data_IF_037808131175
#
_entry.id   IF_037808131175
#
_cell.length_a   1.000
_cell.length_b   1.000
_cell.length_c   1.000
_cell.angle_alpha   90.00
_cell.angle_beta   90.00
_cell.angle_gamma   90.00
#
_symmetry.space_group_name_H-M   'P 1'
#
loop_
_entity.id
_entity.type
_entity.pdbx_description
1 polymer ?
#
# COMPACT_ATOMS: atom_id res chain seq x y z
N UNK A 1 0.71 -12.49 9.80
CA UNK A 1 1.62 -11.44 10.34
C UNK A 1 1.31 -11.14 12.03
N UNK A 2 0.11 -9.79 11.99
CA UNK A 2 0.01 -9.89 13.30
C UNK A 2 -0.59 -10.35 14.90
N UNK A 3 -1.59 -11.66 13.91
CA UNK A 3 -1.95 -12.95 14.57
C UNK A 3 -0.34 -14.07 15.42
N UNK A 4 0.28 -13.91 14.47
CA UNK A 4 1.46 -14.86 14.58
C UNK A 4 2.67 -13.83 15.50
N UNK A 5 2.75 -12.61 15.49
CA UNK A 5 3.59 -12.07 16.02
C UNK A 5 3.34 -11.63 17.72
N UNK A 6 1.95 -11.82 17.79
CA UNK A 6 2.02 -11.52 19.38
C UNK A 6 0.96 -10.37 19.65
N UNK A 7 0.05 -10.18 18.46
CA UNK A 7 -1.03 -9.85 18.17
C UNK A 7 -0.72 -8.13 19.02
N UNK A 8 -1.11 -7.73 20.00
CA UNK A 8 -1.65 -6.12 20.05
C UNK A 8 -0.21 -5.77 20.34
N UNK A 9 0.85 -6.46 20.84
CA UNK A 9 2.10 -5.97 21.51
C UNK A 9 3.12 -5.86 20.01
N UNK A 10 2.68 -6.85 19.09
CA UNK A 10 3.28 -6.29 17.42
C UNK A 10 2.83 -5.22 16.81
N UNK A 11 1.75 -4.84 17.24
CA UNK A 11 0.49 -3.38 16.87
C UNK A 11 1.28 -2.48 17.54
N UNK A 12 1.32 -1.93 18.81
CA UNK A 12 2.17 -1.26 19.29
C UNK A 12 3.61 -1.05 19.33
N UNK A 13 4.72 -1.84 18.96
CA UNK A 13 5.82 -2.04 18.44
C UNK A 13 5.81 -1.27 16.63
N UNK A 14 4.44 -1.62 16.41
CA UNK A 14 4.56 -0.83 15.04
C UNK A 14 4.67 0.41 14.55
N UNK A 15 3.26 0.57 15.58
CA UNK A 15 2.55 2.04 15.95
C UNK A 15 4.18 2.64 15.98
N UNK A 16 4.94 2.20 17.08
CA UNK A 16 5.87 3.37 17.35
C UNK A 16 7.35 3.50 16.27
N UNK A 17 7.26 2.87 15.60
CA UNK A 17 7.66 2.64 14.54
C UNK A 17 7.71 3.49 13.54
N UNK A 18 6.05 3.74 12.97
CA UNK A 18 5.51 4.45 12.59
C UNK A 18 5.98 5.89 12.89
N UNK A 19 5.75 6.06 14.65
CA UNK A 19 5.94 7.42 15.43
C UNK A 19 7.10 8.01 15.41
N UNK A 20 8.08 7.43 15.53
CA UNK A 20 9.74 7.58 15.49
C UNK A 20 10.03 7.47 14.63
N UNK A 21 10.10 6.76 13.54
CA UNK A 21 11.20 6.54 11.78
C UNK A 21 10.24 7.27 11.24
N UNK A 22 8.99 6.25 10.97
CA UNK A 22 7.92 6.80 10.00
C UNK A 22 7.86 8.14 9.22
N UNK A 23 7.04 8.67 10.64
CA UNK A 23 6.55 10.49 10.42
C UNK A 23 7.21 11.16 9.92
N UNK A 24 8.84 11.00 10.79
CA UNK A 24 9.92 12.04 10.66
C UNK A 24 10.30 11.63 9.54
N UNK A 25 10.56 10.50 8.83
CA UNK A 25 10.56 10.34 7.05
C UNK A 25 9.75 11.44 6.02
N UNK A 26 8.33 10.83 6.29
CA UNK A 26 7.33 11.42 5.73
C UNK A 26 7.46 12.78 5.54
N UNK A 27 7.75 13.53 6.83
CA UNK A 27 7.53 15.04 7.21
C UNK A 27 8.80 15.31 6.38
N UNK A 28 9.95 14.72 6.07
CA UNK A 28 11.22 15.38 5.54
C UNK A 28 11.03 15.22 3.88
N UNK A 29 10.52 13.99 3.61
CA UNK A 29 9.77 14.10 2.13
C UNK A 29 8.88 15.03 1.70
N UNK A 30 8.13 15.21 2.63
CA UNK A 30 7.01 16.45 2.08
C UNK A 30 7.72 17.62 2.03
N UNK A 31 8.58 17.93 2.81
CA UNK A 31 9.22 19.43 2.69
C UNK A 31 10.47 19.36 2.01
N UNK A 32 10.95 18.53 1.62
CA UNK A 32 12.18 18.07 -0.38
C UNK A 32 11.05 18.22 -1.18
N UNK A 33 9.83 17.87 -1.44
CA UNK A 33 8.79 17.88 -2.15
C UNK A 33 8.20 19.75 -2.46
N UNK A 34 8.10 19.53 -1.16
CA UNK A 34 7.50 21.17 -1.20
C UNK A 34 8.67 22.13 -1.74
N UNK A 35 9.50 22.49 -1.79
CA UNK A 35 10.65 22.96 -1.84
C UNK A 35 10.86 22.65 -3.59
N UNK A 36 11.37 22.09 -3.91
CA UNK A 36 11.42 20.87 -5.21
C UNK A 36 10.55 21.38 -6.15
N UNK A 37 9.72 21.11 -6.28
CA UNK A 37 8.33 21.41 -7.05
C UNK A 37 9.06 20.59 -8.30
N UNK A 38 9.96 19.28 -8.14
CA UNK A 38 10.33 18.94 -9.41
C UNK A 38 9.94 16.99 -9.15
N UNK A 39 10.35 16.27 -9.95
CA UNK A 39 11.03 14.81 -9.97
C UNK A 39 11.63 14.76 -8.73
N UNK A 40 12.06 13.66 -8.24
CA UNK A 40 12.86 13.34 -6.87
C UNK A 40 13.84 13.70 -7.33
N UNK A 41 14.70 13.57 -8.66
CA UNK A 41 16.14 13.04 -8.48
C UNK A 41 16.24 14.58 -8.96
N UNK A 42 15.46 16.00 -9.37
CA UNK A 42 15.74 16.81 -9.87
C UNK A 42 15.57 17.95 -8.68
N UNK A 43 14.95 17.66 -7.88
CA UNK A 43 14.53 18.11 -6.54
C UNK A 43 15.71 18.32 -5.87
N UNK A 44 16.37 16.61 -5.21
CA UNK A 44 17.77 16.83 -4.79
C UNK A 44 18.62 16.90 -5.35
N UNK A 45 19.45 17.02 -6.12
CA UNK A 45 19.77 17.75 -7.44
C UNK A 45 20.33 19.22 -7.03
N UNK A 46 18.66 19.80 -7.37
CA UNK A 46 19.09 21.11 -7.02
C UNK A 46 18.91 21.79 -5.50
N UNK A 47 18.24 20.94 -4.51
CA UNK A 47 18.86 21.17 -3.05
C UNK A 47 20.00 20.99 -3.19
N UNK A 48 21.04 19.99 -3.40
CA UNK A 48 22.21 19.69 -3.13
C UNK A 48 23.24 21.00 -3.60
N UNK A 49 22.99 21.79 -4.78
CA UNK A 49 23.49 22.61 -5.23
C UNK A 49 23.06 24.10 -4.54
N UNK A 50 22.01 24.27 -3.72
CA UNK A 50 21.61 25.54 -3.06
C UNK A 50 22.40 24.93 -1.56
N UNK A 51 22.77 24.09 -1.09
CA UNK A 51 22.99 23.79 0.32
C UNK A 51 24.44 23.60 0.39
N UNK A 52 25.31 24.13 -1.10
CA UNK A 52 26.69 24.00 -1.32
C UNK A 52 27.32 22.48 -0.81
N UNK A 53 26.33 21.29 -1.43
CA UNK A 53 26.39 19.92 -1.40
C UNK A 53 26.98 18.97 -2.86
N UNK A 54 27.48 17.52 -3.10
CA UNK A 54 27.68 17.18 -3.56
C UNK A 54 26.84 16.54 -4.53
N UNK A 55 26.97 16.95 -6.24
CA UNK A 55 25.31 16.42 -6.79
C UNK A 55 25.00 14.48 -6.23
N UNK A 56 25.79 14.22 -5.78
CA UNK A 56 25.74 12.64 -5.27
C UNK A 56 24.89 12.28 -4.91
N UNK A 57 23.84 13.51 -3.82
CA UNK A 57 23.01 13.55 -3.10
C UNK A 57 21.65 12.84 -4.55
N UNK A 58 21.58 13.79 -5.75
CA UNK A 58 20.51 12.95 -6.55
C UNK A 58 20.49 11.67 -6.83
N UNK A 59 21.46 10.60 -6.19
CA UNK A 59 21.67 8.85 -6.09
C UNK A 59 20.21 8.90 -5.64
N UNK A 60 20.28 9.76 -4.12
CA UNK A 60 19.09 9.14 -3.44
C UNK A 60 17.58 9.43 -3.92
N UNK A 61 17.35 10.83 -4.47
CA UNK A 61 16.37 10.41 -5.64
C UNK A 61 15.93 9.64 -6.70
N UNK A 62 17.06 9.06 -7.31
CA UNK A 62 17.21 8.28 -8.06
C UNK A 62 16.89 6.69 -7.31
N UNK A 63 17.58 6.42 -6.68
CA UNK A 63 17.14 5.00 -6.14
C UNK A 63 15.60 4.92 -5.52
N UNK A 64 14.72 6.19 -4.57
CA UNK A 64 13.08 6.75 -4.64
C UNK A 64 13.16 6.04 -5.80
N UNK A 65 13.02 6.75 -7.16
CA UNK A 65 12.11 6.22 -8.46
C UNK A 65 12.03 4.75 -8.66
N UNK A 66 13.54 4.14 -8.72
CA UNK A 66 13.55 2.87 -8.89
C UNK A 66 12.96 2.18 -8.03
N UNK A 67 12.96 2.24 -6.42
CA UNK A 67 12.12 1.65 -5.28
C UNK A 67 11.09 1.90 -6.35
N UNK A 68 10.01 3.01 -6.53
CA UNK A 68 8.62 2.84 -6.78
C UNK A 68 8.20 2.01 -7.80
N UNK A 69 9.21 2.21 -8.71
CA UNK A 69 8.93 1.10 -10.11
C UNK A 69 9.06 -0.60 -9.73
N UNK A 70 10.49 -0.59 -8.99
CA UNK A 70 10.02 -2.17 -8.80
C UNK A 70 8.80 -2.56 -7.72
N UNK A 71 8.30 -1.51 -6.59
CA UNK A 71 6.68 -1.83 -5.98
C UNK A 71 5.44 -2.02 -7.13
N UNK A 72 5.97 -0.98 -8.08
CA UNK A 72 4.35 -1.45 -8.91
C UNK A 72 4.45 -2.50 -9.50
N UNK A 73 6.11 -2.75 -10.39
CA UNK A 73 6.28 -4.07 -10.98
C UNK A 73 5.62 -5.19 -10.42
N UNK A 74 5.64 -5.23 -8.78
CA UNK A 74 4.72 -6.65 -8.52
C UNK A 74 3.34 -6.43 -8.11
N UNK A 75 3.26 -5.10 -7.37
CA UNK A 75 1.56 -4.79 -6.92
C UNK A 75 0.66 -4.60 -8.64
N UNK A 76 1.14 -4.64 -9.63
CA UNK A 76 0.44 -4.32 -10.48
C UNK A 76 -0.47 -5.83 -11.24
N UNK A 77 0.04 -6.71 -10.53
CA UNK A 77 -0.29 -8.50 -10.52
C UNK A 77 -0.77 -8.64 -9.09
N UNK A 78 -0.81 -8.12 -8.04
CA UNK A 78 -1.69 -8.07 -7.01
C UNK A 78 -3.17 -7.72 -7.22
N UNK A 79 -2.59 -6.60 -7.60
CA UNK A 79 -4.33 -5.55 -8.94
C UNK A 79 -5.02 -6.36 -9.59
N UNK A 80 -4.17 -7.20 -10.73
CA UNK A 80 -4.48 -7.72 -11.24
C UNK A 80 -5.80 -9.19 -10.74
N UNK A 81 -5.37 -9.96 -9.42
CA UNK A 81 -6.41 -10.37 -8.64
C UNK A 81 -7.11 -10.30 -8.22
N UNK A 82 -7.06 -8.79 -7.99
CA UNK A 82 -8.29 -8.39 -7.22
C UNK A 82 -9.05 -8.08 -8.34
N UNK A 83 -8.78 -7.89 -9.56
CA UNK A 83 -9.79 -7.40 -10.51
C UNK A 83 -10.54 -8.68 -11.00
N UNK A 84 -9.68 -10.16 -10.71
CA UNK A 84 -10.49 -11.38 -11.31
C UNK A 84 -11.00 -11.84 -9.92
N UNK A 85 -10.60 -11.68 -8.74
CA UNK A 85 -11.79 -11.83 -7.99
C UNK A 85 -12.86 -10.81 -7.84
N UNK A 86 -13.01 -9.87 -8.39
CA UNK A 86 -14.17 -8.52 -8.16
C UNK A 86 -15.39 -9.14 -9.14
N UNK A 87 -14.40 -9.95 -10.52
CA UNK A 87 -15.37 -10.38 -11.52
C UNK A 87 -16.03 -11.13 -11.40
N UNK A 88 -15.42 -12.52 -10.71
CA UNK A 88 -15.76 -13.63 -10.49
C UNK A 88 -17.02 -13.50 -8.65
N UNK A 89 -17.12 -12.41 -8.05
CA UNK A 89 -17.39 -12.07 -6.85
C UNK A 89 -19.09 -11.54 -7.71
N UNK A 90 -18.92 -10.50 -8.80
CA UNK A 90 -20.01 -10.15 -9.84
C UNK A 90 -20.97 -11.25 -10.68
N UNK A 91 -20.09 -12.63 -11.10
CA UNK A 91 -20.56 -13.32 -11.80
C UNK A 91 -21.38 -14.31 -10.79
N UNK A 92 -20.94 -14.52 -9.83
CA UNK A 92 -21.58 -15.53 -8.63
C UNK A 92 -20.58 -16.63 -8.65
N UNK A 93 -19.86 -16.44 -9.56
CA UNK A 93 -18.60 -17.66 -9.14
C UNK A 93 -18.74 -18.66 -7.93
N UNK A 94 -18.63 -17.50 -7.06
CA UNK A 94 -18.28 -17.86 -5.26
C UNK A 94 -19.64 -18.52 -4.75
N UNK A 95 -20.72 -18.48 -5.33
CA UNK A 95 -21.74 -18.93 -4.77
C UNK A 95 -22.07 -20.46 -4.65
N UNK A 96 -22.43 -21.03 -3.20
CA UNK A 96 -22.16 -22.27 -2.60
C UNK A 96 -20.70 -23.02 -3.04
N UNK A 97 -19.75 -22.24 -3.12
CA UNK A 97 -18.12 -22.58 -2.97
C UNK A 97 -17.64 -22.95 -1.23
N UNK A 98 -17.28 -23.88 -1.46
CA UNK A 98 -16.63 -24.03 0.01
C UNK A 98 -15.03 -23.23 0.04
N UNK A 99 -14.48 -23.21 1.64
CA UNK A 99 -13.19 -22.94 1.55
C UNK A 99 -11.83 -23.86 0.66
N UNK A 100 -12.14 -24.75 0.17
CA UNK A 100 -11.41 -25.52 -0.61
C UNK A 100 -11.90 -25.27 -1.91
N UNK A 101 -13.01 -24.87 -2.49
CA UNK A 101 -13.58 -24.75 -3.62
C UNK A 101 -12.68 -22.90 -4.46
N UNK A 102 -12.66 -22.66 -3.17
CA UNK A 102 -12.34 -20.76 -3.37
C UNK A 102 -10.68 -21.05 -3.15
N UNK A 103 -10.03 -21.89 -2.85
CA UNK A 103 -8.48 -21.77 -2.82
C UNK A 103 -7.69 -23.13 -4.06
N UNK A 104 -8.92 -23.70 -4.17
CA UNK A 104 -8.39 -24.47 -5.80
C UNK A 104 -8.89 -23.14 -7.22
N UNK A 105 -9.74 -22.74 -7.01
CA UNK A 105 -9.75 -20.82 -7.78
C UNK A 105 -8.79 -20.20 -7.60
N UNK A 106 -8.20 -19.97 -6.54
CA UNK A 106 -7.09 -19.37 -6.11
C UNK A 106 -5.59 -20.41 -7.09
N UNK A 107 -5.50 -21.48 -6.73
CA UNK A 107 -4.41 -21.99 -7.31
C UNK A 107 -4.48 -22.69 -8.59
N UNK A 108 -5.75 -22.77 -8.97
CA UNK A 108 -6.08 -22.30 -10.49
C UNK A 108 -5.49 -21.31 -11.00
N UNK A 109 -5.93 -19.90 -11.18
CA UNK A 109 -5.13 -19.02 -11.13
C UNK A 109 -4.01 -18.41 -11.11
N UNK A 110 -3.42 -18.92 -10.22
CA UNK A 110 -2.17 -18.66 -10.19
C UNK A 110 -1.50 -19.84 -11.08
N UNK A 111 -1.79 -20.75 -11.43
CA UNK A 111 -1.06 -21.97 -12.12
C UNK A 111 -1.02 -22.17 -13.62
N UNK A 112 -2.34 -20.47 -13.83
CA UNK A 112 -2.18 -20.25 -15.92
C UNK A 112 -1.72 -18.37 -15.88
N UNK A 113 -0.89 -18.77 -16.58
CA UNK A 113 0.40 -17.49 -17.05
C UNK A 113 -0.48 -16.42 -17.65
N UNK A 114 -1.58 -16.87 -18.73
CA UNK A 114 -2.35 -16.45 -19.34
C UNK A 114 -3.32 -15.48 -19.16
N UNK A 115 -3.86 -15.68 -18.01
CA UNK A 115 -4.55 -15.23 -17.06
C UNK A 115 -4.37 -13.91 -16.14
N UNK A 116 -2.65 -14.52 -15.56
CA UNK A 116 -2.21 -13.85 -14.48
C UNK A 116 -1.47 -12.51 -15.54
N UNK A 117 -1.10 -12.73 -16.59
CA UNK A 117 -0.63 -11.87 -17.74
C UNK A 117 -1.90 -10.79 -18.23
N UNK A 118 -2.92 -11.69 -18.90
CA UNK A 118 -3.76 -10.50 -18.86
C UNK A 118 -4.57 -9.45 -17.91
N UNK A 119 -4.88 -10.44 -16.62
CA UNK A 119 -4.67 -9.37 -15.04
C UNK A 119 -4.04 -8.11 -15.08
N UNK A 120 -2.61 -8.16 -15.43
CA UNK A 120 -1.73 -7.39 -14.82
C UNK A 120 -2.05 -6.62 -16.00
N UNK A 121 -2.11 -7.25 -17.59
CA UNK A 121 -2.20 -5.96 -18.47
C UNK A 121 -3.14 -4.83 -18.10
N UNK A 122 -4.64 -5.52 -18.24
CA UNK A 122 -5.77 -5.08 -18.04
C UNK A 122 -5.75 -3.86 -16.95
N UNK A 123 -5.02 -4.56 -15.38
CA UNK A 123 -5.01 -3.53 -14.49
C UNK A 123 -4.18 -2.03 -14.76
N UNK A 124 -2.63 -2.53 -15.62
CA UNK A 124 -1.74 -1.65 -15.84
C UNK A 124 -2.60 -0.21 -16.79
N UNK A 125 -3.32 -0.81 -17.72
CA UNK A 125 -4.09 -0.39 -18.47
C UNK A 125 -4.87 1.10 -17.75
N UNK A 126 -5.47 0.48 -17.02
CA UNK A 126 -6.45 1.15 -15.67
C UNK A 126 -5.45 2.16 -15.17
N UNK A 127 -4.62 1.95 -14.31
CA UNK A 127 -3.76 2.80 -14.38
C UNK A 127 -3.23 3.83 -14.73
N UNK A 128 -2.34 3.14 -16.16
CA UNK A 128 -2.60 4.01 -17.04
C UNK A 128 -3.20 5.38 -17.68
N UNK A 129 -4.80 5.18 -17.63
CA UNK A 129 -5.80 5.30 -18.16
C UNK A 129 -6.17 6.57 -16.73
N UNK A 130 -5.95 6.12 -15.47
CA UNK A 130 -6.27 7.33 -14.55
C UNK A 130 -5.42 8.15 -14.49
N UNK A 131 -3.52 7.71 -14.55
CA UNK A 131 -2.79 8.81 -14.84
C UNK A 131 -2.66 9.42 -16.05
N UNK A 132 -3.46 9.15 -17.35
CA UNK A 132 -3.09 9.90 -18.07
C UNK A 132 -4.26 11.11 -18.24
N UNK A 133 -5.47 11.12 -17.71
CA UNK A 133 -6.00 12.09 -16.83
C UNK A 133 -5.55 13.21 -15.81
N UNK A 134 -4.04 12.73 -15.67
CA UNK A 134 -3.84 14.13 -14.56
C UNK A 134 -4.31 13.67 -13.39
N UNK A 135 -3.30 14.79 -12.00
CA UNK A 135 -3.42 14.53 -10.43
C UNK A 135 -5.18 14.98 -10.46
N UNK A 136 -5.45 15.90 -10.97
CA UNK A 136 -6.66 16.49 -10.16
C UNK A 136 -8.17 15.87 -10.75
N UNK A 137 -8.17 15.65 -11.97
CA UNK A 137 -9.01 14.98 -12.77
C UNK A 137 -9.11 13.79 -12.58
N UNK A 138 -8.03 12.75 -12.69
CA UNK A 138 -7.68 11.28 -12.40
C UNK A 138 -7.83 11.22 -10.89
N UNK A 139 -6.71 10.91 -10.70
CA UNK A 139 -6.05 10.35 -8.96
C UNK A 139 -6.53 11.14 -7.99
N UNK A 140 -7.15 12.26 -7.86
CA UNK A 140 -7.81 12.72 -6.95
C UNK A 140 -9.22 12.69 -6.73
N UNK A 141 -9.68 12.53 -8.12
CA UNK A 141 -11.28 12.04 -8.16
C UNK A 141 -11.77 10.46 -7.92
N UNK A 142 -10.72 9.61 -8.64
CA UNK A 142 -10.54 8.45 -7.93
C UNK A 142 -10.17 8.06 -6.48
N UNK A 143 -9.33 8.77 -5.59
CA UNK A 143 -9.21 8.40 -4.50
C UNK A 143 -10.33 8.84 -3.24
N UNK A 144 -10.61 10.15 -3.43
CA UNK A 144 -11.81 10.55 -3.08
C UNK A 144 -13.60 9.85 -3.08
N UNK A 145 -13.71 8.80 -4.04
CA UNK A 145 -14.22 7.87 -4.33
C UNK A 145 -14.15 6.62 -3.63
N UNK A 146 -12.80 6.31 -3.89
CA UNK A 146 -12.39 4.59 -3.80
C UNK A 146 -12.59 4.50 -2.15
N UNK A 147 -11.42 5.99 -1.36
CA UNK A 147 -11.25 5.73 -0.52
C UNK A 147 -12.51 5.62 0.88
N UNK A 148 -13.60 6.50 0.80
CA UNK A 148 -14.54 6.15 1.36
C UNK A 148 -15.36 5.30 1.43
N UNK A 149 -15.43 4.10 0.30
CA UNK A 149 -15.98 3.28 -0.10
C UNK A 149 -15.53 2.12 -0.04
N UNK A 150 -14.20 2.30 0.34
CA UNK A 150 -13.33 1.03 1.23
C UNK A 150 -13.57 1.00 2.58
N UNK A 151 -13.61 2.54 3.34
CA UNK A 151 -14.21 2.77 4.76
C UNK A 151 -15.15 2.06 4.89
N UNK A 152 -16.35 2.44 4.01
CA UNK A 152 -17.64 1.79 4.33
C UNK A 152 -18.26 0.18 4.32
N UNK A 153 -16.94 -0.11 3.59
CA UNK A 153 -17.09 -1.67 2.97
C UNK A 153 -16.61 -2.52 4.25
N UNK A 154 -15.36 -1.89 5.07
CA UNK A 154 -14.83 -2.62 6.11
C UNK A 154 -15.87 -2.41 7.42
N UNK A 155 -16.80 -1.14 7.49
CA UNK A 155 -17.27 -0.98 8.41
C UNK A 155 -18.72 -2.13 8.49
N UNK A 156 -19.22 -2.41 7.34
CA UNK A 156 -19.94 -3.30 6.68
C UNK A 156 -19.56 -4.74 7.12
N UNK A 157 -18.17 -5.29 6.87
CA UNK A 157 -17.09 -6.65 7.46
C UNK A 157 -17.35 -6.64 8.36
N UNK A 158 -16.96 -5.26 9.51
CA UNK A 158 -17.11 -5.88 10.74
C UNK A 158 -18.10 -5.89 11.35
N UNK A 159 -19.44 -5.13 10.64
CA UNK A 159 -20.52 -5.15 11.42
C UNK A 159 -21.13 -7.06 11.08
N UNK A 160 -21.00 -7.36 9.63
CA UNK A 160 -21.16 -8.64 9.59
C UNK A 160 -20.80 -9.51 10.35
N UNK A 161 -19.27 -9.57 10.84
CA UNK A 161 -18.06 -10.00 11.37
C UNK A 161 -18.66 -9.86 12.88
N UNK A 162 -19.43 -9.43 13.49
CA UNK A 162 -19.80 -9.51 14.99
C UNK A 162 -21.22 -10.36 15.14
N UNK A 163 -22.27 -10.51 13.59
CA UNK A 163 -22.87 -11.38 13.83
C UNK A 163 -22.59 -12.94 13.71
N UNK A 164 -20.80 -13.44 13.48
CA UNK A 164 -20.57 -14.46 13.39
C UNK A 164 -20.46 -15.72 14.46
N UNK A 165 -21.06 -14.53 16.00
CA UNK A 165 -20.74 -15.54 17.05
C UNK A 165 -19.40 -15.52 17.68
N UNK A 166 -18.51 -15.37 16.90
CA UNK A 166 -17.08 -15.32 17.27
C UNK A 166 -16.23 -14.26 17.10
N UNK A 167 -16.96 -13.43 17.29
CA UNK A 167 -16.30 -11.59 17.76
C UNK A 167 -15.41 -11.58 18.81
N UNK A 168 -15.83 -12.58 19.86
CA UNK A 168 -14.95 -12.20 20.92
C UNK A 168 -13.57 -12.81 21.19
N UNK A 169 -13.61 -14.05 19.85
CA UNK A 169 -12.29 -14.71 20.31
C UNK A 169 -11.64 -13.72 19.50
N UNK A 170 -12.09 -13.05 18.38
CA UNK A 170 -11.11 -12.31 17.38
C UNK A 170 -10.64 -10.91 17.73
N UNK A 171 -11.33 -10.91 18.66
CA UNK A 171 -10.86 -9.67 19.62
C UNK A 171 -10.02 -9.81 20.51
N UNK A 172 -10.08 -11.23 21.08
CA UNK A 172 -9.02 -11.49 22.55
C UNK A 172 -7.74 -11.84 21.49
N UNK A 173 -8.10 -12.53 20.66
CA UNK A 173 -6.50 -12.86 19.66
C UNK A 173 -5.96 -11.83 19.19
N UNK A 174 -6.63 -10.77 18.71
CA UNK A 174 -5.78 -10.01 17.94
C UNK A 174 -5.71 -8.23 18.84
N UNK A 175 -6.01 -8.43 20.13
CA UNK A 175 -5.97 -7.17 21.13
C UNK A 175 -5.19 -8.26 22.36
N UNK A 176 -4.90 -9.20 22.53
CA UNK A 176 -4.17 -10.16 23.58
C UNK A 176 -2.73 -9.80 23.42
N UNK A 177 -2.06 -8.37 24.40
CA UNK A 177 -0.27 -8.45 23.96
C UNK A 177 0.34 -9.64 24.34
N UNK A 178 0.90 -10.63 23.29
CA UNK A 178 1.71 -11.80 23.86
C UNK A 178 3.48 -11.08 23.72
N UNK A 179 4.29 -10.04 25.12
CA UNK A 179 5.54 -9.70 24.67
C UNK A 179 6.14 -11.08 24.77
N UNK A 180 6.27 -12.17 24.94
CA UNK A 180 7.12 -13.46 25.02
C UNK A 180 7.95 -13.66 23.14
N UNK A 181 6.76 -13.45 22.20
CA UNK A 181 6.35 -13.50 21.01
C UNK A 181 7.47 -12.27 20.86
N UNK A 182 7.60 -11.20 21.37
CA UNK A 182 8.90 -9.98 20.43
C UNK A 182 9.97 -10.35 20.49
N UNK A 183 10.52 -10.99 19.80
CA UNK A 183 11.52 -11.23 19.00
C UNK A 183 12.56 -10.05 18.72
N UNK A 184 13.50 -10.15 18.21
CA UNK A 184 14.36 -9.08 17.68
C UNK A 184 13.96 -9.17 15.54
N UNK A 185 13.67 -10.45 15.71
CA UNK A 185 12.81 -10.89 14.50
C UNK A 185 11.69 -10.10 13.92
N UNK A 186 10.55 -10.29 14.75
CA UNK A 186 9.18 -9.47 14.55
C UNK A 186 9.44 -8.25 15.01
N UNK A 187 10.20 -7.27 16.06
CA UNK A 187 10.46 -6.25 15.67
C UNK A 187 11.13 -5.61 14.16
N UNK A 188 11.74 -6.35 13.63
CA UNK A 188 12.40 -6.24 12.36
C UNK A 188 11.27 -6.14 11.24
N UNK A 189 10.24 -7.30 11.25
CA UNK A 189 9.26 -6.97 10.32
C UNK A 189 8.40 -5.89 10.55
N UNK A 190 7.98 -5.71 12.09
CA UNK A 190 7.05 -4.28 12.24
C UNK A 190 8.03 -3.17 11.81
N UNK A 191 9.11 -3.26 11.52
CA UNK A 191 9.90 -1.78 11.14
C UNK A 191 9.83 -2.04 9.20
N UNK A 192 10.16 -3.15 9.28
CA UNK A 192 9.33 -3.17 7.54
C UNK A 192 8.74 -3.24 6.84
N UNK A 193 7.15 -3.33 7.91
CA UNK A 193 5.72 -2.90 7.52
C UNK A 193 5.66 -1.46 7.69
N UNK A 194 6.48 -0.74 8.71
CA UNK A 194 6.14 0.95 9.26
C UNK A 194 6.93 0.90 8.00
N UNK A 195 7.75 1.02 7.14
CA UNK A 195 8.18 1.59 6.16
C UNK A 195 7.66 1.04 4.75
N UNK A 196 7.04 -0.03 4.49
CA UNK A 196 6.24 -0.20 3.29
C UNK A 196 4.40 0.55 3.87
N UNK A 197 3.97 0.54 4.90
CA UNK A 197 2.42 1.08 4.85
C UNK A 197 2.63 2.15 4.13
N UNK A 198 3.61 3.25 3.89
CA UNK A 198 3.03 5.24 4.04
C UNK A 198 3.70 4.96 2.51
N UNK A 199 4.03 4.42 1.78
CA UNK A 199 4.90 4.45 1.05
C UNK A 199 6.04 5.74 0.95
N UNK A 200 7.06 5.65 2.09
CA UNK A 200 8.49 6.11 2.10
C UNK A 200 9.31 5.96 0.80
N UNK A 201 9.47 7.24 0.27
CA UNK A 201 10.68 7.43 -0.68
C UNK A 201 9.74 6.88 -2.29
N UNK A 202 8.65 7.00 -2.51
CA UNK A 202 7.93 7.00 -3.37
C UNK A 202 7.75 8.95 -4.21
N UNK A 203 8.24 9.89 -3.66
CA UNK A 203 8.04 10.63 -4.12
C UNK A 203 6.93 11.62 -4.10
N UNK A 204 5.62 11.13 -3.64
CA UNK A 204 4.27 11.24 -3.89
C UNK A 204 3.69 12.43 -3.69
N UNK A 205 4.08 13.08 -2.90
CA UNK A 205 3.46 14.34 -2.26
C UNK A 205 3.67 15.69 -2.61
N UNK A 206 3.24 16.19 -3.95
CA UNK A 206 3.30 17.46 -5.00
C UNK A 206 2.90 17.53 -5.88
N UNK A 207 2.00 16.87 -6.19
CA UNK A 207 0.63 17.37 -7.11
C UNK A 207 -0.09 18.70 -7.03
N UNK A 208 -0.42 18.56 -5.73
CA UNK A 208 -1.56 19.20 -4.91
C UNK A 208 -1.91 20.89 -5.43
N UNK A 209 -0.25 21.68 -5.75
CA UNK A 209 -0.31 22.80 -5.93
C UNK A 209 0.07 23.12 -7.45
N UNK A 210 0.07 22.78 -8.20
CA UNK A 210 0.32 22.84 -9.84
C UNK A 210 -0.42 23.69 -10.68
N UNK A 211 -1.66 24.18 -10.19
CA UNK A 211 -2.49 25.12 -10.97
C UNK A 211 -2.37 26.61 -9.96
N UNK A 212 -2.08 28.01 -10.67
CA UNK A 212 -2.35 29.05 -10.29
C UNK A 212 -4.18 29.42 -10.58
N UNK A 213 -4.67 30.07 -10.02
CA UNK A 213 -5.89 30.37 -9.98
C UNK A 213 -5.71 31.69 -11.61
#
# INVERSE_FOLDING_TARGET
>A
MVGESGGAAFVFVYLLCIALIGLPILVSEWLLGRRGQKNPASTMSELARTANKPKAWAIVGISGIIGAFLILSFYSVIGGWSLYYTLNSVSGAFSGQDADGIGALFNGMLSNPGLLLLGHSVFMLLVIGIVARGVTKGLEGAVRILMPVLALLLVVLIGYGMSTGHFGEALTYMFNPDWSKLTAETVLAALGHAFFTPLFGDGHYDGLRLLPG
#
